data_IF_937535986481
#
_entry.id   IF_937535986481
#
_cell.length_a   1.000
_cell.length_b   1.000
_cell.length_c   1.000
_cell.angle_alpha   90.00
_cell.angle_beta   90.00
_cell.angle_gamma   90.00
#
_symmetry.space_group_name_H-M   'P 1'
#
loop_
_entity.id
_entity.type
_entity.pdbx_description
1 polymer ?
#
# COMPACT_ATOMS: atom_id res chain seq x y z
N UNK A 1 13.08 -6.81 22.00
CA UNK A 1 12.17 -8.01 20.82
C UNK A 1 12.21 -7.30 19.73
N UNK A 2 11.62 -7.90 18.36
CA UNK A 2 11.83 -8.24 16.98
C UNK A 2 10.23 -8.19 16.54
N UNK A 3 9.76 -7.54 15.76
CA UNK A 3 8.50 -7.85 14.92
C UNK A 3 8.83 -9.04 14.23
N UNK A 4 7.67 -9.71 14.23
CA UNK A 4 7.16 -11.15 13.81
C UNK A 4 7.89 -10.87 12.27
N UNK A 5 8.07 -11.78 11.60
CA UNK A 5 8.50 -11.88 10.11
C UNK A 5 8.25 -13.03 9.87
N UNK A 6 6.99 -12.71 8.75
CA UNK A 6 6.56 -14.22 7.65
C UNK A 6 7.04 -14.19 6.68
N UNK A 7 7.43 -15.57 6.23
CA UNK A 7 8.14 -15.58 4.83
C UNK A 7 6.56 -16.57 4.17
N UNK A 8 6.48 -16.14 3.05
CA UNK A 8 5.39 -16.57 2.27
C UNK A 8 5.70 -17.18 0.89
N UNK A 9 7.16 -17.46 0.94
CA UNK A 9 7.53 -18.15 -0.15
C UNK A 9 7.15 -19.65 -0.48
N UNK A 10 6.71 -20.38 0.76
CA UNK A 10 5.75 -21.56 0.49
C UNK A 10 4.67 -21.74 0.04
N UNK A 11 3.65 -20.35 -0.29
CA UNK A 11 2.31 -20.16 -0.67
C UNK A 11 2.87 -20.19 -2.51
N UNK A 12 3.49 -20.12 -2.67
CA UNK A 12 3.72 -19.78 -4.33
C UNK A 12 4.26 -20.62 -4.60
N UNK A 13 5.14 -22.09 -4.28
CA UNK A 13 5.40 -23.00 -5.01
C UNK A 13 4.30 -24.20 -5.42
N UNK A 14 4.58 -24.73 -7.02
CA UNK A 14 3.91 -25.16 -7.82
C UNK A 14 3.83 -26.63 -7.44
N UNK A 15 4.77 -27.23 -5.89
CA UNK A 15 4.29 -28.54 -5.68
C UNK A 15 3.91 -28.72 -4.44
N UNK A 16 2.93 -29.64 -3.70
CA UNK A 16 2.46 -29.57 -2.22
C UNK A 16 3.30 -31.00 -2.09
N UNK A 17 4.51 -30.61 -1.94
CA UNK A 17 5.26 -31.86 -0.94
C UNK A 17 5.11 -31.32 1.05
N UNK A 18 5.60 -32.82 1.78
CA UNK A 18 5.47 -32.56 2.72
C UNK A 18 6.03 -31.37 3.83
N UNK A 19 6.94 -30.91 3.28
CA UNK A 19 7.80 -30.14 3.68
C UNK A 19 7.64 -28.80 3.42
N UNK A 20 6.84 -28.40 2.11
CA UNK A 20 6.23 -27.07 1.59
C UNK A 20 4.96 -26.90 2.19
N UNK A 21 4.22 -28.01 2.66
CA UNK A 21 2.53 -28.03 3.36
C UNK A 21 3.21 -27.49 5.23
N UNK A 22 4.60 -27.78 5.66
CA UNK A 22 4.85 -28.08 6.87
C UNK A 22 5.50 -26.28 7.02
N UNK A 23 6.13 -25.72 5.83
CA UNK A 23 5.95 -24.05 6.33
C UNK A 23 5.10 -23.45 5.97
N UNK A 24 4.10 -24.02 5.17
CA UNK A 24 2.69 -22.94 4.87
C UNK A 24 2.18 -22.87 6.75
N UNK A 25 2.01 -24.02 7.43
CA UNK A 25 1.32 -24.10 8.51
C UNK A 25 2.70 -23.50 9.30
N UNK A 26 3.66 -23.57 9.41
CA UNK A 26 4.68 -22.53 10.74
C UNK A 26 4.23 -20.65 10.27
N UNK A 27 4.01 -20.48 8.90
CA UNK A 27 3.79 -19.38 8.46
C UNK A 27 2.45 -19.12 8.53
N UNK A 28 1.37 -19.90 8.47
CA UNK A 28 0.09 -19.35 9.27
C UNK A 28 0.12 -19.12 10.92
N UNK A 29 0.69 -20.28 11.87
CA UNK A 29 0.81 -20.30 13.11
C UNK A 29 1.46 -19.03 13.86
N UNK A 30 2.69 -18.05 12.84
CA UNK A 30 3.43 -17.09 12.98
C UNK A 30 2.33 -15.82 13.04
N UNK A 31 1.44 -15.56 11.87
CA UNK A 31 0.50 -14.45 11.47
C UNK A 31 -0.45 -14.41 12.91
N UNK A 32 -0.71 -16.08 13.01
CA UNK A 32 -1.86 -16.51 14.23
C UNK A 32 -1.40 -15.49 15.37
N UNK A 33 -0.24 -16.09 15.75
CA UNK A 33 0.22 -15.63 17.16
C UNK A 33 0.14 -13.86 16.89
N UNK A 34 0.97 -13.35 15.86
CA UNK A 34 1.58 -12.19 15.46
C UNK A 34 -0.02 -11.02 15.64
N UNK A 35 -1.26 -11.39 14.78
CA UNK A 35 -2.36 -11.01 15.19
C UNK A 35 -2.86 -11.03 16.82
N UNK A 36 -2.79 -11.89 17.47
CA UNK A 36 -2.94 -11.70 18.65
C UNK A 36 -2.23 -11.07 19.63
N UNK A 37 -1.21 -11.32 19.83
CA UNK A 37 -0.28 -10.82 20.68
C UNK A 37 0.40 -9.35 19.99
N UNK A 38 0.61 -9.48 18.82
CA UNK A 38 1.15 -7.93 18.17
C UNK A 38 0.14 -7.02 17.99
N UNK A 39 -0.70 -7.33 17.18
CA UNK A 39 -1.18 -6.78 16.01
C UNK A 39 -1.50 -6.50 14.64
N UNK A 40 0.37 -6.77 14.82
CA UNK A 40 1.15 -6.46 13.37
C UNK A 40 2.33 -7.45 13.05
N UNK A 41 2.80 -7.52 11.83
CA UNK A 41 3.62 -8.25 11.91
C UNK A 41 4.82 -7.60 10.20
N UNK A 42 5.73 -8.06 9.48
CA UNK A 42 6.71 -7.71 9.07
C UNK A 42 6.14 -9.24 7.51
N UNK A 43 6.23 -8.65 6.69
CA UNK A 43 6.08 -9.95 5.58
C UNK A 43 6.91 -9.99 4.42
N UNK A 44 7.59 -11.19 4.30
CA UNK A 44 8.74 -11.42 3.04
C UNK A 44 8.56 -12.16 1.98
N UNK A 45 9.08 -12.01 1.02
CA UNK A 45 9.32 -13.14 -0.24
C UNK A 45 7.21 -13.21 -0.55
N UNK A 46 6.63 -12.03 -0.61
CA UNK A 46 5.14 -11.77 -0.96
C UNK A 46 4.84 -11.41 -2.42
N UNK A 47 6.21 -12.09 -3.23
CA UNK A 47 5.85 -12.12 -4.45
C UNK A 47 5.31 -11.11 -5.47
N UNK A 48 5.24 -9.98 -4.98
CA UNK A 48 5.12 -8.75 -5.24
C UNK A 48 6.83 -7.71 -6.06
N UNK A 49 6.87 -7.67 -7.76
CA UNK A 49 7.52 -7.38 -8.30
C UNK A 49 8.40 -5.97 -7.58
N UNK A 50 9.59 -6.22 -7.58
CA UNK A 50 10.48 -5.44 -7.02
C UNK A 50 10.13 -3.91 -7.66
N UNK A 51 10.31 -4.22 -9.27
CA UNK A 51 9.95 -2.80 -10.12
C UNK A 51 8.42 -1.97 -9.75
N UNK A 52 7.62 -3.05 -9.69
CA UNK A 52 6.44 -2.49 -9.50
C UNK A 52 6.21 -1.37 -7.97
N UNK A 53 6.93 -2.19 -6.65
CA UNK A 53 7.08 -1.14 -5.56
C UNK A 53 7.94 -0.07 -5.99
N UNK A 54 8.71 -0.24 -6.32
CA UNK A 54 10.26 1.25 -7.09
C UNK A 54 9.29 1.70 -7.57
N UNK A 55 8.45 1.93 -8.75
CA UNK A 55 7.78 2.66 -9.54
C UNK A 55 6.73 3.41 -8.79
N UNK A 56 5.83 2.59 -7.88
CA UNK A 56 4.76 3.04 -7.33
C UNK A 56 5.43 4.28 -6.43
N UNK A 57 7.19 3.64 -5.82
CA UNK A 57 7.64 4.70 -4.55
C UNK A 57 7.91 5.86 -5.32
N UNK A 58 8.33 5.34 -6.60
CA UNK A 58 8.76 7.07 -7.53
C UNK A 58 8.00 7.80 -7.61
N UNK A 59 6.97 7.76 -8.53
CA UNK A 59 5.58 8.05 -8.27
C UNK A 59 5.01 8.99 -6.97
N UNK A 60 5.18 8.29 -5.99
CA UNK A 60 4.28 8.80 -4.62
C UNK A 60 5.46 9.69 -4.74
N UNK A 61 6.54 9.93 -4.42
CA UNK A 61 7.76 11.05 -4.21
C UNK A 61 7.82 12.06 -5.34
N UNK A 62 6.98 11.65 -6.75
CA UNK A 62 6.88 12.71 -8.01
C UNK A 62 5.91 13.14 -7.55
N UNK A 63 4.63 12.99 -7.32
CA UNK A 63 3.46 13.74 -6.91
C UNK A 63 3.81 14.65 -5.73
N UNK A 64 4.01 14.51 -4.25
CA UNK A 64 4.36 15.23 -3.68
C UNK A 64 5.41 15.86 -3.90
N UNK A 65 6.37 16.15 -4.44
CA UNK A 65 7.16 16.96 -4.79
C UNK A 65 6.64 18.13 -5.82
N UNK A 66 5.46 17.26 -6.28
CA UNK A 66 4.53 18.87 -6.92
C UNK A 66 4.34 19.97 -6.38
N UNK A 67 4.13 21.09 -6.82
CA UNK A 67 3.79 22.83 -6.39
C UNK A 67 1.88 22.74 -5.10
N UNK A 68 2.01 22.84 -4.13
CA UNK A 68 1.02 23.18 -3.43
C UNK A 68 -0.20 22.92 -4.38
N UNK A 69 -0.41 24.15 -5.20
CA UNK A 69 -1.28 24.42 -5.90
C UNK A 69 -1.84 22.90 -7.46
N UNK A 70 -0.44 22.55 -7.43
CA UNK A 70 -0.83 21.39 -8.16
C UNK A 70 -1.33 19.90 -7.92
N UNK A 71 -0.98 19.96 -6.47
CA UNK A 71 -1.36 18.75 -5.25
C UNK A 71 -3.31 18.88 -5.22
N UNK A 72 -3.41 20.67 -5.00
CA UNK A 72 -4.99 21.00 -4.35
C UNK A 72 -5.56 20.28 -5.56
N UNK A 73 -5.36 20.38 -6.78
CA UNK A 73 -6.52 20.06 -8.12
C UNK A 73 -6.57 18.53 -7.87
N UNK A 74 -6.14 18.16 -7.20
CA UNK A 74 -6.22 16.29 -6.96
C UNK A 74 -6.71 15.91 -5.28
N UNK A 75 -7.28 16.87 -4.84
CA UNK A 75 -8.41 17.19 -3.83
C UNK A 75 -9.75 15.99 -4.62
N UNK A 76 -10.60 15.66 -3.22
CA UNK A 76 -11.47 15.69 -2.82
C UNK A 76 -12.76 16.51 -3.67
N UNK A 77 -14.21 16.10 -4.66
CA UNK A 77 -14.54 17.01 -4.89
C UNK A 77 -15.60 17.30 -3.67
N UNK A 78 -16.20 18.51 -3.47
CA UNK A 78 -17.28 19.23 -2.53
C UNK A 78 -17.76 18.66 -2.55
N UNK A 79 -18.67 17.62 -3.00
CA UNK A 79 -20.04 16.83 -3.66
C UNK A 79 -19.62 15.30 -3.29
N UNK A 80 -18.11 14.78 -3.52
CA UNK A 80 -18.22 13.02 -3.86
C UNK A 80 -18.26 12.51 -2.66
N UNK A 81 -18.81 11.05 -3.16
CA UNK A 81 -19.05 10.40 -2.29
C UNK A 81 -18.18 9.49 -1.15
N UNK A 82 -16.75 9.55 -1.67
CA UNK A 82 -15.94 9.16 -0.58
C UNK A 82 -14.69 10.36 -0.95
N UNK A 83 -13.40 10.59 -0.02
CA UNK A 83 -13.09 11.28 0.25
C UNK A 83 -11.76 11.23 -0.67
N UNK A 84 -11.78 10.94 -1.97
CA UNK A 84 -10.60 9.96 -2.69
C UNK A 84 -9.93 11.34 -3.65
N UNK A 85 -8.41 11.56 -3.06
CA UNK A 85 -7.68 12.31 -3.60
C UNK A 85 -6.70 12.89 -2.69
N UNK A 86 -5.89 14.13 -2.89
CA UNK A 86 -5.01 14.85 -2.23
C UNK A 86 -5.42 15.47 -0.67
N UNK A 87 -5.25 15.32 0.54
CA UNK A 87 -5.57 16.35 1.49
C UNK A 87 -4.02 16.67 2.45
N UNK A 88 -4.40 16.96 3.58
CA UNK A 88 -3.58 17.37 4.39
C UNK A 88 -4.07 17.54 5.29
N UNK A 89 -3.30 17.15 6.91
CA UNK A 89 -3.62 17.34 7.86
C UNK A 89 -3.47 18.41 8.49
N UNK A 90 -4.71 18.45 9.50
CA UNK A 90 -5.03 20.04 10.36
C UNK A 90 -3.17 20.51 10.92
N UNK A 91 -2.97 21.96 10.70
CA UNK A 91 -0.99 22.42 11.11
C UNK A 91 -1.61 21.72 12.86
N UNK A 92 -2.50 21.68 13.85
CA UNK A 92 -2.50 21.62 14.86
C UNK A 92 -2.48 19.62 15.11
N UNK A 93 -2.60 19.32 14.13
CA UNK A 93 -2.34 17.78 14.12
C UNK A 93 -0.93 16.99 14.16
N UNK A 94 -0.69 16.39 15.65
CA UNK A 94 0.16 15.85 15.88
C UNK A 94 1.60 15.34 15.26
N UNK A 95 0.52 14.40 14.04
CA UNK A 95 0.90 14.02 13.42
C UNK A 95 0.75 14.65 11.61
N UNK A 96 1.67 15.42 11.66
CA UNK A 96 1.40 16.47 10.14
C UNK A 96 1.97 15.91 9.14
N UNK A 97 1.10 15.48 8.44
CA UNK A 97 1.31 15.08 7.19
C UNK A 97 0.81 15.07 6.00
N UNK A 98 0.59 14.96 4.69
CA UNK A 98 0.10 15.14 3.93
C UNK A 98 0.17 13.64 3.09
N UNK A 99 -1.39 13.24 2.31
CA UNK A 99 -1.85 12.06 1.86
C UNK A 99 -2.60 12.33 0.90
N UNK A 100 -2.39 11.14 -0.17
CA UNK A 100 -3.57 11.04 -1.28
C UNK A 100 -4.23 9.62 -1.46
N UNK A 101 -5.47 9.39 -1.11
CA UNK A 101 -6.32 8.73 -0.97
C UNK A 101 -6.66 8.21 -2.01
N UNK A 102 -6.39 6.93 -2.00
CA UNK A 102 -7.03 6.13 -3.47
C UNK A 102 -7.80 4.93 -3.09
N UNK A 103 -8.72 4.59 -3.72
CA UNK A 103 -9.78 3.28 -4.03
C UNK A 103 -9.85 2.64 -5.19
N UNK A 104 -10.14 1.39 -5.29
CA UNK A 104 -9.93 0.25 -5.98
C UNK A 104 -9.82 0.77 -7.91
N UNK A 105 -8.72 0.61 -8.38
CA UNK A 105 -8.87 1.15 -10.01
C UNK A 105 -9.91 1.68 -11.00
N UNK A 106 -10.64 1.00 -10.80
CA UNK A 106 -11.89 0.62 -11.28
C UNK A 106 -13.14 1.22 -10.57
N UNK A 107 -13.04 2.09 -9.22
CA UNK A 107 -13.95 2.60 -8.47
C UNK A 107 -14.54 3.96 -9.54
N UNK A 108 -14.28 4.81 -10.32
CA UNK A 108 -14.15 6.16 -11.19
C UNK A 108 -13.98 7.11 -9.56
N UNK A 109 -13.66 6.83 -8.77
CA UNK A 109 -13.76 7.66 -7.27
C UNK A 109 -12.37 8.26 -7.38
N UNK A 110 -11.09 7.83 -7.80
CA UNK A 110 -10.15 8.47 -7.90
C UNK A 110 -10.11 9.83 -8.45
N UNK A 111 -8.89 10.75 -7.66
CA UNK A 111 -8.58 12.20 -7.99
C UNK A 111 -7.49 11.89 -8.25
N UNK A 112 -6.98 11.76 -9.47
CA UNK A 112 -5.44 11.59 -9.59
C UNK A 112 -4.57 12.40 -10.74
N UNK A 113 -3.50 12.93 -10.28
CA UNK A 113 -2.46 14.02 -11.30
C UNK A 113 -3.36 13.23 -12.76
N UNK A 114 -2.89 14.23 -14.13
CA UNK A 114 -3.01 13.92 -15.03
C UNK A 114 -1.21 13.68 -15.88
N UNK A 115 -0.38 14.37 -14.57
CA UNK A 115 1.34 13.79 -15.58
C UNK A 115 1.97 13.42 -13.93
N UNK A 116 2.70 12.55 -14.20
CA UNK A 116 3.11 11.88 -15.19
C UNK A 116 1.38 10.74 -15.59
N UNK A 117 1.50 10.47 -16.80
CA UNK A 117 0.12 9.51 -17.37
C UNK A 117 0.61 8.07 -16.41
N UNK A 118 1.68 7.77 -16.33
CA UNK A 118 1.72 6.64 -15.17
C UNK A 118 0.97 6.59 -14.37
N UNK A 119 0.70 7.10 -13.21
CA UNK A 119 -0.42 7.79 -12.01
C UNK A 119 -2.21 6.93 -12.54
N UNK A 120 -2.36 6.94 -14.08
CA UNK A 120 -3.25 6.70 -14.14
C UNK A 120 -3.85 5.03 -14.51
N UNK A 121 -1.81 4.58 -14.88
CA UNK A 121 -1.89 3.29 -15.72
C UNK A 121 -1.87 2.17 -15.37
N UNK A 122 -2.15 2.66 -13.71
CA UNK A 122 -1.90 1.11 -12.77
C UNK A 122 -2.70 0.05 -12.96
N UNK A 123 -2.49 -0.79 -13.58
CA UNK A 123 -3.65 -2.19 -14.20
C UNK A 123 -3.13 -3.29 -13.92
#
# INVERSE_FOLDING_TARGET
MAIPTVDLSPFFTNGGDDEDEKKKKAAVDIIKQACSEYGFFQVVNHNVPLDLMSRGMQLSMTFFAFPAEEKLKCSPRAAAPLPAGYSKQPDRSPDKNEYLLMFQPRSGFNVLPSDPPDFRSFH
#
